data_IF_625669499700
#
_entry.id   IF_625669499700
#
_cell.length_a   1.000
_cell.length_b   1.000
_cell.length_c   1.000
_cell.angle_alpha   90.00
_cell.angle_beta   90.00
_cell.angle_gamma   90.00
#
_symmetry.space_group_name_H-M   'P 1'
#
loop_
_entity.id
_entity.type
_entity.pdbx_description
1 polymer ?
#
# COMPACT_ATOMS: atom_id res chain seq x y z
N UNK A 1 0.53 4.40 6.99
CA UNK A 1 0.88 3.25 7.11
C UNK A 1 2.49 3.46 6.27
N UNK A 2 3.55 2.54 6.54
CA UNK A 2 4.99 3.07 5.41
C UNK A 2 4.67 2.84 3.91
N UNK A 3 3.86 1.47 3.66
CA UNK A 3 3.70 1.15 2.08
C UNK A 3 2.52 1.77 1.42
N UNK A 4 1.37 2.41 2.42
CA UNK A 4 0.52 3.39 2.21
C UNK A 4 1.33 4.20 1.17
N UNK A 5 1.79 5.12 2.14
CA UNK A 5 2.71 6.42 2.09
C UNK A 5 2.95 6.32 1.15
N UNK A 6 4.26 5.17 0.67
CA UNK A 6 5.25 4.64 0.14
C UNK A 6 4.28 4.61 -1.69
N UNK A 7 3.13 4.24 -1.46
CA UNK A 7 2.24 3.61 -2.65
C UNK A 7 2.06 5.22 -3.39
N UNK A 8 1.33 5.90 -2.34
CA UNK A 8 0.70 7.17 -2.63
C UNK A 8 2.14 8.23 -3.44
N UNK A 9 3.34 8.34 -2.85
CA UNK A 9 4.15 9.09 -3.33
C UNK A 9 4.78 8.43 -4.53
N UNK A 10 4.72 6.90 -5.13
CA UNK A 10 5.32 6.43 -5.83
C UNK A 10 4.11 6.66 -7.34
N UNK A 11 2.98 6.36 -6.62
CA UNK A 11 1.69 6.87 -8.02
C UNK A 11 1.99 8.50 -8.45
N UNK A 12 2.28 9.59 -8.01
CA UNK A 12 2.50 10.69 -8.10
C UNK A 12 4.02 10.97 -8.86
N UNK A 13 4.43 10.35 -8.68
CA UNK A 13 5.53 10.30 -9.58
C UNK A 13 5.58 9.49 -11.06
N UNK A 14 4.77 8.29 -11.03
CA UNK A 14 4.82 7.17 -12.10
C UNK A 14 3.33 7.88 -12.68
N UNK A 15 2.68 9.17 -12.49
CA UNK A 15 1.99 10.39 -13.11
C UNK A 15 2.40 11.37 -14.01
N UNK A 16 3.37 11.60 -13.39
CA UNK A 16 4.08 12.88 -13.67
C UNK A 16 4.84 11.73 -14.63
N UNK A 17 5.65 10.89 -13.91
CA UNK A 17 6.79 10.15 -15.39
C UNK A 17 6.02 10.34 -16.89
N UNK A 18 4.77 9.70 -17.04
CA UNK A 18 3.73 9.60 -17.94
C UNK A 18 3.36 11.04 -19.02
N UNK A 19 2.65 11.96 -17.83
CA UNK A 19 3.02 13.16 -18.37
C UNK A 19 3.46 13.72 -19.31
N UNK A 20 5.06 13.57 -18.63
CA UNK A 20 6.22 14.06 -19.18
C UNK A 20 6.86 13.49 -20.46
N UNK A 21 6.33 11.74 -20.71
CA UNK A 21 6.62 11.08 -21.98
C UNK A 21 4.96 9.99 -22.40
N UNK A 22 4.77 10.40 -22.76
CA UNK A 22 2.96 9.83 -23.08
C UNK A 22 3.27 8.40 -23.92
N UNK A 23 4.23 7.83 -24.73
CA UNK A 23 4.69 7.03 -24.77
C UNK A 23 5.14 5.65 -23.26
N UNK A 24 5.23 6.21 -22.49
CA UNK A 24 5.51 5.17 -21.58
C UNK A 24 4.60 4.53 -20.57
N UNK A 25 3.11 5.53 -20.61
CA UNK A 25 1.93 5.16 -20.48
C UNK A 25 1.73 3.43 -20.16
N UNK A 26 1.86 2.21 -21.02
CA UNK A 26 1.77 1.43 -20.47
C UNK A 26 2.75 0.74 -20.14
N UNK A 27 4.42 1.49 -19.74
CA UNK A 27 5.04 0.03 -19.03
C UNK A 27 5.16 0.91 -18.03
N UNK A 28 4.57 2.54 -17.38
CA UNK A 28 4.45 2.95 -15.87
C UNK A 28 2.85 1.99 -15.56
N UNK A 29 1.95 1.61 -16.11
CA UNK A 29 0.73 1.67 -15.76
C UNK A 29 1.14 0.04 -15.12
N UNK A 30 2.02 -1.00 -15.88
CA UNK A 30 2.29 -2.10 -15.08
C UNK A 30 3.09 -1.97 -14.20
N UNK A 31 3.72 -0.74 -13.61
CA UNK A 31 4.83 -0.51 -12.42
C UNK A 31 3.50 -0.41 -10.96
N UNK A 32 2.61 0.58 -11.58
CA UNK A 32 1.39 0.66 -10.82
C UNK A 32 0.89 -0.42 -10.38
N UNK A 33 0.39 -1.21 -11.05
CA UNK A 33 0.30 -2.69 -10.99
C UNK A 33 1.15 -3.75 -9.86
N UNK A 34 1.98 -3.56 -9.98
CA UNK A 34 3.37 -3.98 -9.10
C UNK A 34 3.56 -3.26 -7.47
N UNK A 35 3.64 -1.65 -7.75
CA UNK A 35 3.78 -1.25 -6.63
C UNK A 35 2.04 -1.19 -5.50
N UNK A 36 1.06 -1.78 -6.12
CA UNK A 36 -0.48 -2.14 -5.75
C UNK A 36 -0.28 -3.58 -5.06
N UNK A 37 0.27 -4.65 -6.08
CA UNK A 37 0.46 -6.05 -5.06
C UNK A 37 1.64 -5.62 -3.94
N UNK A 38 2.11 -4.93 -3.89
CA UNK A 38 3.20 -5.00 -2.93
C UNK A 38 2.83 -4.28 -1.52
N UNK A 39 1.65 -3.24 -2.01
CA UNK A 39 1.06 -2.98 -0.37
C UNK A 39 -0.15 -4.14 -0.01
N UNK A 40 -0.61 -4.75 -1.08
CA UNK A 40 -1.31 -5.74 -0.59
C UNK A 40 -0.24 -7.42 0.07
N UNK A 41 0.69 -7.38 -0.35
CA UNK A 41 1.51 -8.21 0.17
C UNK A 41 2.08 -7.81 1.88
N UNK A 42 2.20 -6.47 2.48
CA UNK A 42 2.21 -6.05 3.23
C UNK A 42 0.94 -5.98 4.34
N UNK A 43 0.42 -5.92 3.74
CA UNK A 43 -0.91 -5.74 4.24
C UNK A 43 -1.24 -7.23 5.27
N UNK A 44 -1.27 -8.25 3.93
CA UNK A 44 -1.42 -9.64 4.17
C UNK A 44 -0.54 -10.29 5.29
N UNK A 45 0.69 -9.67 5.03
CA UNK A 45 2.16 -9.94 6.48
C UNK A 45 1.74 -9.47 7.57
N UNK A 46 0.84 -8.01 7.76
CA UNK A 46 0.27 -7.75 8.62
C UNK A 46 -0.19 -8.37 9.78
N UNK A 47 -1.55 -9.17 8.36
CA UNK A 47 -2.66 -9.92 9.30
C UNK A 47 -2.17 -10.90 9.77
N UNK A 48 -1.29 -11.69 9.48
CA UNK A 48 -0.60 -12.97 9.67
C UNK A 48 0.32 -12.72 10.99
N UNK A 49 0.96 -12.09 11.01
CA UNK A 49 1.39 -11.50 12.18
C UNK A 49 0.68 -11.14 13.27
N UNK A 50 -0.74 -10.14 13.09
CA UNK A 50 -1.68 -10.48 13.98
C UNK A 50 -2.04 -11.30 14.69
N UNK A 51 -2.58 -12.80 13.77
CA UNK A 51 -3.08 -13.86 14.11
C UNK A 51 -1.84 -14.55 14.65
N UNK A 52 -0.37 -14.72 14.28
CA UNK A 52 -0.10 -15.19 15.41
C UNK A 52 0.53 -14.21 16.08
N UNK A 53 0.50 -13.51 16.79
CA UNK A 53 0.84 -12.95 18.13
C UNK A 53 -0.73 -13.51 19.08
N UNK A 54 -1.82 -13.21 18.41
CA UNK A 54 -3.18 -13.45 19.13
C UNK A 54 -3.17 -14.98 19.48
N UNK A 55 -2.37 -16.03 18.33
CA UNK A 55 -2.55 -17.11 19.10
C UNK A 55 -1.33 -17.32 20.47
N UNK A 56 -0.17 -16.64 20.28
CA UNK A 56 1.00 -16.86 21.15
C UNK A 56 0.79 -16.17 22.47
N UNK A 57 -0.54 -15.00 22.43
CA UNK A 57 -0.77 -13.86 23.75
C UNK A 57 -1.50 -14.38 24.51
N UNK A 58 -2.83 -14.92 23.48
CA UNK A 58 -4.55 -14.72 23.77
C UNK A 58 -5.23 -13.39 23.66
N UNK A 59 -4.31 -11.93 23.20
CA UNK A 59 -4.71 -10.70 23.40
C UNK A 59 -4.32 -10.42 21.68
N UNK A 60 -5.73 -9.49 21.94
CA UNK A 60 -5.34 -8.71 20.56
C UNK A 60 -4.60 -7.93 20.18
N UNK A 61 -3.61 -7.64 19.04
CA UNK A 61 -3.03 -6.66 18.81
C UNK A 61 -3.62 -5.47 18.61
N UNK A 62 -3.24 -4.28 19.33
CA UNK A 62 -4.00 -2.73 19.25
C UNK A 62 -4.50 -2.25 18.18
N UNK A 63 -5.41 -2.60 17.47
CA UNK A 63 -5.19 -1.62 16.52
C UNK A 63 -4.58 -0.26 15.82
N UNK A 64 -3.58 -0.84 14.73
CA UNK A 64 -2.86 0.57 14.17
C UNK A 64 -3.89 1.61 13.64
N UNK A 65 -3.69 2.84 14.62
CA UNK A 65 -3.71 4.09 13.71
C UNK A 65 -3.96 3.64 12.26
N UNK A 66 -4.53 2.87 11.48
CA UNK A 66 -4.96 2.61 9.98
C UNK A 66 -5.25 4.19 9.61
N UNK A 67 -4.31 4.61 8.79
CA UNK A 67 -4.69 5.98 8.31
C UNK A 67 -5.89 5.97 7.62
N UNK A 68 -6.61 6.63 8.31
CA UNK A 68 -8.14 6.58 7.76
C UNK A 68 -8.40 7.50 6.67
N UNK A 69 -8.32 7.04 5.56
CA UNK A 69 -8.17 7.99 4.38
C UNK A 69 -9.48 8.88 4.75
N UNK A 70 -9.75 9.97 4.68
CA UNK A 70 -10.81 11.32 5.29
C UNK A 70 -10.95 11.43 3.74
N UNK A 71 -11.90 10.81 3.30
CA UNK A 71 -12.79 10.80 2.06
C UNK A 71 -14.23 10.43 1.86
N UNK A 72 -14.91 11.15 2.91
CA UNK A 72 -16.12 11.80 2.92
C UNK A 72 -16.02 12.72 3.34
N UNK A 73 -16.56 13.63 2.16
CA UNK A 73 -17.24 14.81 1.91
C UNK A 73 -17.51 14.66 0.36
#
# INVERSE_FOLDING_TARGET
VALDDFYDSIFRTLVTYMVENPRTIGQVAHLLFVAKNLERIGDHATNVAEMVYFAATGTQMVDRERGIKKEQA
#
